data_IF_590213094902
#
_entry.id   IF_590213094902
#
_cell.length_a   1.000
_cell.length_b   1.000
_cell.length_c   1.000
_cell.angle_alpha   90.00
_cell.angle_beta   90.00
_cell.angle_gamma   90.00
#
_symmetry.space_group_name_H-M   'P 1'
#
loop_
_entity.id
_entity.type
_entity.pdbx_description
1 polymer ?
#
# COMPACT_ATOMS: atom_id res chain seq x y z
N UNK A 1 22.80 14.91 -1.45
CA UNK A 1 22.21 14.44 -0.11
C UNK A 1 20.89 15.00 0.06
N UNK A 2 20.28 14.04 -0.84
CA UNK A 2 18.64 15.07 -1.01
C UNK A 2 17.62 13.85 0.07
N UNK A 3 17.13 14.47 0.90
CA UNK A 3 16.32 13.42 1.68
C UNK A 3 14.63 13.04 0.93
N UNK A 4 14.51 12.37 0.36
CA UNK A 4 13.01 11.95 -0.41
C UNK A 4 12.14 12.16 0.59
N UNK A 5 11.75 12.89 1.11
CA UNK A 5 10.75 12.72 1.81
C UNK A 5 8.99 13.45 1.65
N UNK A 6 8.56 12.50 1.19
CA UNK A 6 7.40 12.56 0.35
C UNK A 6 6.40 11.98 1.44
N UNK A 7 4.82 12.44 1.20
CA UNK A 7 3.86 11.50 1.54
C UNK A 7 2.83 10.90 0.82
N UNK A 8 2.39 9.91 0.84
CA UNK A 8 2.15 8.85 0.14
C UNK A 8 0.38 8.94 0.21
N UNK A 9 -0.63 9.01 -0.24
CA UNK A 9 -1.95 8.87 0.01
C UNK A 9 -2.06 7.81 -0.98
N UNK A 10 -3.08 6.60 -0.13
CA UNK A 10 -3.22 5.13 -0.99
C UNK A 10 -4.96 4.52 -0.62
N UNK A 11 -5.07 3.98 -1.43
CA UNK A 11 -6.38 2.71 -0.29
C UNK A 11 -5.87 1.27 -0.52
N UNK A 12 -6.00 0.74 0.56
CA UNK A 12 -4.85 -0.73 1.06
C UNK A 12 -4.94 -1.04 2.28
N UNK A 13 -4.02 -2.20 2.97
CA UNK A 13 -4.28 -2.53 3.92
C UNK A 13 -2.47 -2.53 4.45
N UNK A 14 -2.45 -2.40 6.14
CA UNK A 14 -1.33 -1.98 6.76
C UNK A 14 -0.96 -3.68 6.89
N UNK A 15 0.19 -4.36 6.89
CA UNK A 15 0.50 -5.54 7.03
C UNK A 15 1.33 -5.27 8.09
N UNK A 16 1.06 -5.69 9.50
CA UNK A 16 2.44 -5.76 10.44
C UNK A 16 3.38 -6.63 10.22
N UNK A 17 4.71 -6.71 10.47
CA UNK A 17 5.70 -7.32 9.90
C UNK A 17 6.45 -7.45 10.95
N UNK A 18 7.22 -8.59 11.16
CA UNK A 18 8.21 -8.32 12.14
C UNK A 18 9.43 -8.52 11.53
N UNK A 19 9.90 -8.07 10.96
CA UNK A 19 11.23 -7.66 10.10
C UNK A 19 11.36 -6.71 9.74
N UNK A 20 12.33 -6.33 8.93
CA UNK A 20 12.45 -5.00 7.91
C UNK A 20 11.58 -5.06 7.01
N UNK A 21 10.93 -3.92 6.94
CA UNK A 21 9.85 -3.86 5.67
C UNK A 21 10.13 -4.12 4.14
N UNK A 22 11.74 -4.08 3.84
CA UNK A 22 12.19 -4.20 2.98
C UNK A 22 12.33 -5.61 2.15
N UNK A 23 12.41 -6.44 3.32
CA UNK A 23 12.54 -8.22 2.70
C UNK A 23 11.12 -8.42 2.41
N UNK A 24 9.72 -8.03 3.14
CA UNK A 24 8.65 -8.24 2.31
C UNK A 24 8.07 -7.62 0.92
N UNK A 25 9.19 -6.19 1.06
CA UNK A 25 8.66 -5.60 -0.45
C UNK A 25 9.51 -6.39 -1.77
N UNK A 26 10.37 -7.50 -1.29
CA UNK A 26 11.23 -8.16 -2.38
C UNK A 26 10.18 -9.32 -2.66
N UNK A 27 9.23 -9.74 -1.21
CA UNK A 27 8.72 -10.77 -1.19
C UNK A 27 7.91 -10.31 -2.16
N UNK A 28 7.30 -9.65 -1.88
CA UNK A 28 5.36 -8.91 -2.73
C UNK A 28 5.73 -8.49 -3.91
N UNK A 29 7.44 -8.20 -4.74
CA UNK A 29 7.48 -8.31 -6.04
C UNK A 29 7.82 -9.15 -6.79
N UNK A 30 8.05 -10.43 -5.97
CA UNK A 30 7.92 -11.81 -7.00
C UNK A 30 6.69 -12.62 -6.43
N UNK A 31 5.67 -12.43 -5.79
CA UNK A 31 4.60 -12.90 -5.05
C UNK A 31 3.36 -12.25 -5.79
N UNK A 32 3.52 -10.90 -6.18
CA UNK A 32 2.20 -10.41 -6.08
C UNK A 32 1.96 -11.06 -8.16
N UNK A 33 2.96 -10.44 -8.80
CA UNK A 33 2.97 -10.96 -10.36
C UNK A 33 1.87 -12.59 -10.34
N UNK A 34 2.38 -13.74 -9.61
CA UNK A 34 1.72 -15.19 -9.83
C UNK A 34 0.14 -14.70 -9.44
N UNK A 35 -0.20 -13.91 -8.58
CA UNK A 35 -1.84 -13.59 -8.67
C UNK A 35 -2.29 -12.40 -9.57
N UNK A 36 -1.65 -12.00 -10.13
CA UNK A 36 -2.23 -10.26 -10.88
C UNK A 36 -2.96 -10.77 -11.62
N UNK A 37 -3.57 -11.92 -12.38
CA UNK A 37 -4.77 -12.13 -13.42
C UNK A 37 -5.90 -11.91 -11.80
N UNK A 38 -6.05 -12.48 -10.90
CA UNK A 38 -7.25 -12.36 -9.72
C UNK A 38 -7.21 -11.08 -9.15
N UNK A 39 -5.72 -10.16 -8.68
CA UNK A 39 -5.59 -8.74 -8.14
C UNK A 39 -5.32 -8.13 -8.85
N UNK A 40 -5.87 -7.45 -10.15
CA UNK A 40 -4.87 -6.85 -11.22
C UNK A 40 -4.33 -5.29 -10.60
N UNK A 41 -4.93 -4.89 -9.79
CA UNK A 41 -5.51 -3.56 -8.84
C UNK A 41 -4.12 -3.66 -7.78
N UNK A 42 -3.79 -4.57 -7.60
CA UNK A 42 -2.76 -4.82 -5.77
C UNK A 42 -1.40 -4.47 -6.83
N UNK A 43 -0.61 -3.82 -5.68
CA UNK A 43 0.69 -3.54 -5.77
C UNK A 43 1.44 -3.69 -3.93
N UNK A 44 2.26 -3.30 -3.63
CA UNK A 44 2.81 -2.71 -2.11
C UNK A 44 3.47 -1.20 -2.24
N UNK A 45 3.70 -0.81 -1.53
CA UNK A 45 4.17 0.00 -0.47
C UNK A 45 5.09 -0.37 0.43
N UNK A 46 6.14 0.74 0.52
CA UNK A 46 7.06 0.40 1.39
C UNK A 46 7.66 1.86 1.95
N UNK A 47 7.31 2.48 2.98
CA UNK A 47 7.29 3.73 3.40
C UNK A 47 7.40 4.05 4.89
N UNK A 48 7.82 5.03 5.83
CA UNK A 48 8.04 5.30 7.03
C UNK A 48 8.91 5.56 7.38
N UNK A 49 9.80 5.23 8.53
CA UNK A 49 10.87 6.29 9.36
C UNK A 49 11.95 5.31 9.36
N UNK A 50 13.16 5.95 8.78
CA UNK A 50 14.40 5.49 8.60
C UNK A 50 14.65 4.22 9.89
N UNK A 51 14.00 3.91 10.90
CA UNK A 51 13.96 3.33 11.86
C UNK A 51 12.54 2.49 11.86
N UNK A 52 11.54 3.08 11.55
CA UNK A 52 10.28 1.94 11.82
C UNK A 52 9.54 2.42 9.92
N UNK A 53 10.15 1.71 9.25
CA UNK A 53 9.28 1.21 7.53
C UNK A 53 8.16 0.21 7.94
N UNK A 54 7.31 0.25 6.99
CA UNK A 54 5.87 -0.47 7.38
C UNK A 54 6.10 -1.07 5.74
N UNK A 55 4.84 -2.07 5.82
CA UNK A 55 4.54 -2.85 4.61
C UNK A 55 2.97 -2.47 4.44
N UNK A 56 2.95 -2.54 3.11
CA UNK A 56 1.25 -1.86 2.98
C UNK A 56 1.12 -2.83 1.36
N UNK A 57 -0.27 -3.26 1.47
CA UNK A 57 -0.48 -3.74 0.49
C UNK A 57 -1.10 -2.97 -0.42
N UNK A 58 -1.84 -1.85 -1.66
CA UNK A 58 -2.34 -0.66 -2.23
C UNK A 58 -2.74 -1.15 -3.19
N UNK A 59 -3.59 -0.63 -3.74
CA UNK A 59 -4.22 -0.51 -5.11
C UNK A 59 -4.03 1.17 -5.35
N UNK A 60 -4.51 2.07 -5.33
CA UNK A 60 -4.48 3.28 -5.58
C UNK A 60 -3.32 4.15 -4.86
N UNK A 61 -2.47 4.45 -5.14
CA UNK A 61 -1.25 5.62 -4.41
C UNK A 61 -0.72 6.51 -5.40
N UNK A 62 -0.97 7.58 -4.88
CA UNK A 62 -0.31 9.62 -4.98
C UNK A 62 0.79 9.18 -3.94
N UNK A 63 1.53 10.16 -4.65
CA UNK A 63 2.98 10.36 -3.84
C UNK A 63 2.59 12.06 -4.28
N UNK A 64 3.03 12.88 -2.52
CA UNK A 64 2.74 14.14 -2.30
C UNK A 64 4.38 14.44 -2.11
N UNK A 65 4.64 15.57 -2.73
CA UNK A 65 6.03 15.97 -2.38
C UNK A 65 6.07 17.00 -1.37
N UNK A 66 7.20 17.22 -0.34
CA UNK A 66 7.44 17.98 0.74
C UNK A 66 7.01 19.13 -0.13
N UNK A 67 5.94 20.18 0.83
CA UNK A 67 5.69 21.59 0.49
C UNK A 67 4.41 21.72 -0.23
N UNK A 68 4.46 20.30 -0.75
CA UNK A 68 2.78 20.72 -1.66
C UNK A 68 2.17 20.31 -1.13
N UNK A 69 0.61 20.18 -1.87
CA UNK A 69 -0.73 19.82 -1.52
C UNK A 69 -1.45 19.41 -2.30
N UNK A 70 -1.96 18.10 -2.22
CA UNK A 70 -2.83 17.60 -3.19
C UNK A 70 -4.24 17.09 -2.53
N UNK A 71 -5.33 17.36 -3.77
CA UNK A 71 -6.63 17.68 -3.30
C UNK A 71 -7.00 16.28 -4.01
N UNK A 72 -7.21 15.34 -2.70
CA UNK A 72 -8.02 13.76 -2.82
C UNK A 72 -9.32 13.94 -2.94
N UNK A 73 -10.07 13.97 -3.85
CA UNK A 73 -11.72 13.72 -3.66
C UNK A 73 -12.02 12.14 -3.79
N UNK A 74 -12.72 12.14 -2.71
CA UNK A 74 -13.85 10.69 -2.96
C UNK A 74 -14.37 10.40 -4.86
N UNK A 75 -14.13 11.68 -5.34
CA UNK A 75 -15.00 10.94 -6.58
C UNK A 75 -13.99 10.54 -7.21
N UNK A 76 -12.82 10.11 -6.62
CA UNK A 76 -11.56 9.43 -7.58
C UNK A 76 -12.03 7.71 -7.57
N UNK A 77 -12.60 7.20 -6.94
CA UNK A 77 -12.80 5.97 -6.94
C UNK A 77 -14.40 6.05 -6.79
N UNK A 78 -15.70 5.31 -7.76
CA UNK A 78 -17.17 5.04 -6.97
C UNK A 78 -16.61 3.78 -6.19
N UNK A 79 -18.23 3.50 -5.60
CA UNK A 79 -18.04 2.68 -4.34
C UNK A 79 -18.17 1.23 -4.58
N UNK A 80 -18.54 0.54 -6.60
CA UNK A 80 -18.19 -0.39 -7.33
C UNK A 80 -16.47 -0.28 -7.35
N UNK A 81 -15.89 0.21 -7.25
CA UNK A 81 -14.49 0.15 -7.57
C UNK A 81 -13.76 0.16 -5.79
N UNK A 82 -13.98 0.72 -5.00
CA UNK A 82 -13.79 0.57 -4.12
C UNK A 82 -14.12 -0.83 -3.81
N UNK A 83 -15.61 -1.24 -3.53
CA UNK A 83 -15.53 -2.46 -3.50
C UNK A 83 -14.58 -3.36 -4.09
N UNK A 84 -14.56 -3.30 -5.50
CA UNK A 84 -13.92 -4.44 -5.74
C UNK A 84 -12.46 -4.62 -5.48
N UNK A 85 -11.77 -3.22 -4.92
CA UNK A 85 -10.66 -3.04 -4.55
C UNK A 85 -10.37 -3.56 -3.20
N UNK A 86 -11.51 -3.83 -2.29
CA UNK A 86 -12.07 -4.42 -0.89
C UNK A 86 -11.68 -5.97 -1.23
N UNK A 87 -12.00 -6.62 -2.31
CA UNK A 87 -12.10 -7.90 -2.54
C UNK A 87 -10.76 -8.24 -3.04
N UNK A 88 -9.85 -7.95 -3.80
CA UNK A 88 -8.67 -7.67 -4.59
C UNK A 88 -7.54 -7.75 -3.27
N UNK A 89 -7.86 -6.89 -2.46
CA UNK A 89 -6.78 -6.73 -1.35
C UNK A 89 -7.00 -8.11 0.14
N UNK A 90 -8.07 -7.85 0.15
CA UNK A 90 -8.34 -8.93 0.58
C UNK A 90 -7.80 -10.60 0.24
N UNK A 91 -7.93 -11.14 -0.97
CA UNK A 91 -7.33 -11.79 -1.99
C UNK A 91 -5.80 -12.03 -1.92
N UNK A 92 -5.14 -11.18 -2.06
CA UNK A 92 -4.24 -10.98 -2.13
C UNK A 92 -3.58 -11.09 -1.06
N UNK A 93 -4.04 -10.77 0.32
CA UNK A 93 -3.16 -10.85 1.50
C UNK A 93 -3.69 -12.06 1.88
N UNK A 94 -4.49 -12.50 1.82
CA UNK A 94 -4.73 -13.54 2.10
C UNK A 94 -3.80 -15.04 1.15
N UNK A 95 -3.92 -14.85 0.12
CA UNK A 95 -2.77 -15.38 -1.50
C UNK A 95 -1.43 -15.27 -0.73
N UNK A 96 -0.65 -14.85 -0.07
CA UNK A 96 0.16 -13.89 0.33
C UNK A 96 0.58 -14.57 1.63
N UNK A 97 -0.39 -14.97 2.34
CA UNK A 97 -0.41 -16.38 3.60
C UNK A 97 -0.61 -14.87 4.81
N UNK A 98 -0.82 -14.01 5.07
CA UNK A 98 -1.21 -12.73 5.85
C UNK A 98 -2.73 -13.14 5.92
N UNK A 99 -2.67 -13.40 8.07
CA UNK A 99 -3.77 -13.20 8.51
C UNK A 99 -4.37 -12.76 9.79
N UNK A 100 -3.81 -11.40 9.70
CA UNK A 100 -4.52 -10.56 10.79
C UNK A 100 -4.20 -9.09 9.96
N UNK A 101 -4.45 -9.14 9.15
CA UNK A 101 -4.29 -7.93 7.67
C UNK A 101 -6.13 -7.04 9.05
N UNK A 102 -5.50 -5.54 8.87
CA UNK A 102 -6.65 -5.03 9.12
C UNK A 102 -7.59 -4.67 7.62
N UNK A 103 -9.04 -4.11 7.98
CA UNK A 103 -9.71 -3.89 6.98
C UNK A 103 -9.10 -3.00 6.09
N UNK A 104 -9.41 -2.89 4.64
CA UNK A 104 -9.02 -2.11 3.48
C UNK A 104 -9.59 -0.38 4.12
N UNK A 105 -8.80 0.52 3.52
CA UNK A 105 -9.22 1.55 3.85
C UNK A 105 -8.61 2.74 3.26
N UNK A 106 -8.34 4.12 3.28
CA UNK A 106 -7.61 5.37 2.82
C UNK A 106 -6.85 5.42 3.64
N UNK A 107 -5.25 4.91 3.95
CA UNK A 107 -3.81 5.37 4.41
C UNK A 107 -3.49 7.07 3.99
N UNK A 108 -2.68 7.41 5.05
CA UNK A 108 -2.10 8.49 5.07
C UNK A 108 -0.55 8.03 5.46
N UNK A 109 0.41 7.75 4.65
CA UNK A 109 1.72 7.04 4.96
C UNK A 109 2.83 8.37 4.63
N UNK A 110 3.02 9.34 5.79
CA UNK A 110 4.63 9.92 6.01
C UNK A 110 5.42 8.95 5.52
N UNK A 111 6.20 8.98 4.45
CA UNK A 111 7.77 9.09 4.60
C UNK A 111 8.60 9.62 4.71
N UNK A 112 9.50 8.94 5.53
CA UNK A 112 10.37 10.17 6.16
C UNK A 112 12.04 9.16 6.09
N UNK A 113 12.93 9.47 4.64
CA UNK A 113 14.02 8.71 4.59
C UNK A 113 15.21 9.92 4.68
#
# INVERSE_FOLDING_TARGET
MGYYHSTYFAYGIHIPVDGPAWEESERADEELPKIKAACPDVGHLEAGDYDRDHFFLVTKCHSVDLGRFEHVTPQTATPEQIADWDQQLIAAAMALGYKDTSAPGWLVVPDLS
#
